data_IF_574342849500
#
_entry.id   IF_574342849500
#
_cell.length_a   1.000
_cell.length_b   1.000
_cell.length_c   1.000
_cell.angle_alpha   90.00
_cell.angle_beta   90.00
_cell.angle_gamma   90.00
#
_symmetry.space_group_name_H-M   'P 1'
#
loop_
_entity.id
_entity.type
_entity.pdbx_description
1 polymer ?
#
# COMPACT_ATOMS: atom_id res chain seq x y z
N UNK A 1 37.25 21.84 -45.81
CA UNK A 1 36.04 21.85 -44.56
C UNK A 1 35.28 20.27 -44.44
N UNK A 2 35.10 20.39 -43.34
CA UNK A 2 34.45 18.99 -42.78
C UNK A 2 33.83 18.40 -43.23
N UNK A 3 33.39 17.50 -43.79
CA UNK A 3 31.95 16.54 -44.33
C UNK A 3 32.69 15.14 -43.68
N UNK A 4 33.62 14.68 -43.36
CA UNK A 4 34.43 13.47 -43.54
C UNK A 4 33.70 12.20 -42.12
N UNK A 5 33.52 13.15 -40.85
CA UNK A 5 33.32 11.97 -40.18
C UNK A 5 31.89 11.84 -39.75
N UNK A 6 30.73 12.79 -39.93
CA UNK A 6 30.04 12.32 -40.02
C UNK A 6 29.12 11.25 -41.23
N UNK A 7 29.27 11.15 -42.12
CA UNK A 7 29.19 9.64 -42.87
C UNK A 7 29.97 8.12 -41.86
N UNK A 8 30.65 8.05 -41.21
CA UNK A 8 31.25 6.80 -40.44
C UNK A 8 30.22 7.17 -39.54
N UNK A 9 29.84 7.99 -38.95
CA UNK A 9 28.76 7.42 -37.83
C UNK A 9 27.76 6.90 -38.36
N UNK A 10 27.27 7.54 -39.53
CA UNK A 10 26.22 6.50 -40.02
C UNK A 10 25.87 5.76 -40.74
N UNK A 11 27.29 4.87 -40.61
CA UNK A 11 26.66 3.55 -41.57
C UNK A 11 27.29 2.51 -40.77
N UNK A 12 27.58 2.66 -39.25
CA UNK A 12 27.72 2.16 -37.97
C UNK A 12 26.61 1.16 -37.49
N UNK A 13 25.38 1.52 -37.81
CA UNK A 13 23.95 1.13 -37.52
C UNK A 13 23.38 0.71 -38.59
N UNK A 14 23.45 -0.34 -38.87
CA UNK A 14 22.80 -1.59 -38.01
C UNK A 14 23.38 -3.16 -38.19
N UNK A 15 23.97 -3.59 -36.82
CA UNK A 15 24.18 -4.74 -36.56
C UNK A 15 23.19 -4.79 -35.29
N UNK A 16 22.44 -4.59 -35.06
CA UNK A 16 21.38 -5.03 -34.10
C UNK A 16 20.27 -6.41 -35.16
N UNK A 17 21.18 -7.16 -35.77
CA UNK A 17 20.70 -7.97 -36.39
C UNK A 17 20.73 -9.22 -35.72
N UNK A 18 19.37 -9.35 -35.19
CA UNK A 18 18.95 -10.79 -34.70
C UNK A 18 19.72 -12.07 -34.00
N UNK A 19 20.07 -12.43 -33.33
CA UNK A 19 20.06 -13.32 -32.42
C UNK A 19 18.48 -13.96 -31.79
N UNK A 20 17.96 -14.66 -33.19
CA UNK A 20 16.65 -15.13 -32.81
C UNK A 20 16.29 -16.12 -32.17
N UNK A 21 17.47 -17.32 -31.56
CA UNK A 21 17.54 -17.76 -30.25
C UNK A 21 17.40 -17.99 -29.13
N UNK A 22 18.40 -16.93 -29.22
CA UNK A 22 18.40 -16.82 -27.46
C UNK A 22 16.96 -15.20 -26.63
N UNK A 23 16.34 -14.57 -27.94
CA UNK A 23 15.84 -13.41 -26.96
C UNK A 23 14.54 -14.09 -26.82
N UNK A 24 13.55 -14.98 -27.27
CA UNK A 24 12.36 -15.55 -26.72
C UNK A 24 12.15 -16.10 -25.53
N UNK A 25 13.11 -17.06 -25.22
CA UNK A 25 13.43 -17.48 -24.05
C UNK A 25 13.98 -16.49 -22.55
N UNK A 26 14.82 -15.49 -22.71
CA UNK A 26 15.53 -14.84 -22.02
C UNK A 26 14.44 -13.39 -21.75
N UNK A 27 13.11 -13.26 -22.62
CA UNK A 27 12.44 -12.19 -22.57
C UNK A 27 10.90 -13.19 -21.81
N UNK A 28 10.98 -14.59 -22.36
CA UNK A 28 9.31 -15.83 -21.55
C UNK A 28 9.95 -15.51 -20.18
N UNK A 29 10.76 -15.58 -19.95
CA UNK A 29 11.44 -15.99 -18.21
C UNK A 29 11.46 -14.85 -17.41
N UNK A 30 12.14 -13.52 -17.91
CA UNK A 30 11.82 -12.29 -17.65
C UNK A 30 10.69 -11.73 -17.22
N UNK A 31 9.01 -12.33 -18.43
CA UNK A 31 7.72 -12.08 -18.02
C UNK A 31 7.18 -12.69 -17.34
N UNK A 32 7.98 -14.39 -17.13
CA UNK A 32 7.12 -15.37 -16.29
C UNK A 32 7.53 -14.90 -14.69
N UNK A 33 8.88 -14.47 -14.68
CA UNK A 33 9.74 -14.36 -13.46
C UNK A 33 8.67 -12.83 -13.04
N UNK A 34 8.20 -11.91 -13.43
CA UNK A 34 7.68 -10.53 -13.02
C UNK A 34 6.28 -10.85 -12.98
N UNK A 35 5.71 -11.80 -13.75
CA UNK A 35 4.30 -12.45 -13.57
C UNK A 35 3.94 -13.39 -12.40
N UNK A 36 4.92 -14.19 -12.21
CA UNK A 36 5.22 -14.91 -10.66
C UNK A 36 5.32 -14.21 -9.55
N UNK A 37 6.25 -12.72 -9.60
CA UNK A 37 5.82 -12.19 -8.72
C UNK A 37 4.85 -11.23 -8.42
N UNK A 38 4.53 -10.55 -9.87
CA UNK A 38 2.83 -9.91 -9.57
C UNK A 38 1.58 -10.56 -8.88
N UNK A 39 1.81 -12.07 -9.61
CA UNK A 39 0.60 -13.01 -9.78
C UNK A 39 0.33 -13.45 -7.94
N UNK A 40 1.19 -13.03 -7.10
CA UNK A 40 0.40 -12.83 -5.70
C UNK A 40 0.11 -11.59 -5.11
N UNK A 41 0.49 -10.37 -5.53
CA UNK A 41 0.12 -9.20 -5.25
C UNK A 41 -1.26 -8.70 -5.76
N UNK A 42 -1.42 -9.17 -7.29
CA UNK A 42 -3.12 -9.05 -8.17
C UNK A 42 -3.94 -9.82 -7.54
N UNK A 43 -3.46 -11.40 -7.74
CA UNK A 43 -4.62 -12.72 -7.63
C UNK A 43 -4.23 -13.46 -6.21
N UNK A 44 -3.76 -12.46 -5.13
CA UNK A 44 -4.23 -12.80 -3.52
C UNK A 44 -5.63 -12.38 -3.04
N UNK A 45 -6.50 -12.87 -3.62
CA UNK A 45 -8.32 -13.27 -3.36
C UNK A 45 -8.08 -14.76 -2.42
N UNK A 46 -8.57 -15.07 -1.47
CA UNK A 46 -9.39 -14.44 -0.87
C UNK A 46 -9.58 -15.54 0.56
N UNK A 47 -9.45 -15.31 1.98
CA UNK A 47 -9.69 -15.82 3.13
C UNK A 47 -11.69 -15.54 3.14
N UNK A 48 -12.11 -16.64 3.19
CA UNK A 48 -13.79 -16.30 3.42
C UNK A 48 -13.75 -16.08 5.27
N UNK A 49 -13.92 -14.30 4.92
CA UNK A 49 -14.30 -13.76 5.95
C UNK A 49 -15.84 -13.56 5.43
N UNK A 50 -16.68 -13.15 5.81
CA UNK A 50 -18.38 -12.42 5.56
C UNK A 50 -18.16 -10.99 5.46
N UNK A 51 -17.36 -10.74 5.65
CA UNK A 51 -16.83 -9.00 4.99
C UNK A 51 -16.06 -8.80 4.04
N UNK A 52 -17.00 -7.96 3.53
CA UNK A 52 -16.73 -7.59 2.25
C UNK A 52 -15.41 -7.00 1.69
N UNK A 53 -14.57 -7.54 1.12
CA UNK A 53 -13.51 -6.50 0.32
C UNK A 53 -13.15 -6.23 -0.72
N UNK A 54 -12.60 -5.10 -0.74
CA UNK A 54 -12.14 -3.52 -1.38
C UNK A 54 -11.12 -4.20 -2.39
N UNK A 55 -11.44 -4.93 -3.69
CA UNK A 55 -10.53 -6.06 -4.23
C UNK A 55 -9.55 -4.55 -5.10
N UNK A 56 -8.58 -5.15 -5.69
CA UNK A 56 -7.49 -4.31 -6.31
C UNK A 56 -6.70 -4.17 -6.04
N UNK A 57 -5.57 -4.07 -6.58
CA UNK A 57 -3.71 -3.26 -6.64
C UNK A 57 -3.65 -2.27 -5.34
N UNK A 58 -3.74 -2.63 -3.82
CA UNK A 58 -3.29 -2.32 -2.56
C UNK A 58 -2.41 -0.59 -2.86
N UNK A 59 -1.39 -0.95 -3.49
CA UNK A 59 -0.67 0.60 -3.60
C UNK A 59 -1.29 1.64 -4.11
N UNK A 60 -2.71 1.55 -5.16
CA UNK A 60 -3.29 2.12 -6.15
C UNK A 60 -4.61 2.56 -5.80
N UNK A 61 -5.29 1.28 -4.44
CA UNK A 61 -6.57 1.41 -4.40
C UNK A 61 -6.33 1.81 -3.16
N UNK A 62 -5.50 1.84 -2.05
CA UNK A 62 -5.42 2.81 -0.96
C UNK A 62 -4.75 3.88 -1.28
N UNK A 63 -4.57 4.47 -2.18
CA UNK A 63 -3.56 5.70 -2.26
C UNK A 63 -4.74 6.78 -1.78
N UNK A 64 -6.19 7.06 -2.21
CA UNK A 64 -7.03 7.94 -1.41
C UNK A 64 -7.31 8.03 -0.04
N UNK A 65 -6.49 6.42 0.63
CA UNK A 65 -6.93 6.60 2.07
C UNK A 65 -5.85 7.82 2.36
N UNK A 66 -4.91 7.67 2.15
CA UNK A 66 -3.71 8.80 2.40
C UNK A 66 -3.81 9.84 2.18
N UNK A 67 -4.44 10.37 1.30
CA UNK A 67 -4.87 11.96 1.04
C UNK A 67 -6.71 12.11 1.25
N UNK A 68 -7.40 11.69 1.21
CA UNK A 68 -8.58 11.68 1.47
C UNK A 68 -9.28 10.66 2.26
N UNK A 69 -8.78 10.20 3.56
CA UNK A 69 -8.87 9.39 4.13
C UNK A 69 -10.84 9.37 5.01
N UNK A 70 -11.59 10.19 4.93
CA UNK A 70 -12.90 10.78 4.98
C UNK A 70 -13.55 9.70 4.09
N UNK A 71 -13.43 10.77 2.92
CA UNK A 71 -14.13 11.12 1.80
C UNK A 71 -14.34 9.36 1.10
N UNK A 72 -12.81 8.89 1.33
CA UNK A 72 -12.22 7.15 1.08
C UNK A 72 -13.61 6.39 1.52
N UNK A 73 -13.29 6.66 2.98
CA UNK A 73 -14.18 5.68 3.91
C UNK A 73 -15.61 6.13 3.76
N UNK A 74 -16.15 7.09 3.68
CA UNK A 74 -17.81 7.12 3.45
C UNK A 74 -18.26 6.79 1.90
N UNK A 75 -17.50 6.96 0.74
CA UNK A 75 -17.62 6.22 -0.57
C UNK A 75 -17.47 4.68 -0.27
N UNK A 76 -16.62 4.43 0.47
CA UNK A 76 -16.49 2.96 0.04
C UNK A 76 -18.06 2.04 0.62
N UNK A 77 -17.80 2.85 2.16
CA UNK A 77 -19.30 2.34 3.17
C UNK A 77 -20.41 2.53 2.47
N UNK A 78 -20.37 3.48 1.56
CA UNK A 78 -22.01 3.73 0.70
C UNK A 78 -22.19 2.76 -0.61
N UNK A 79 -20.59 2.94 -1.26
CA UNK A 79 -20.42 1.45 -2.16
C UNK A 79 -21.06 0.18 -1.80
N UNK A 80 -20.76 -0.38 -1.12
CA UNK A 80 -20.18 -1.88 0.02
C UNK A 80 -21.61 -1.87 0.43
N UNK A 81 -21.94 -0.91 0.81
CA UNK A 81 -23.99 -0.99 1.81
C UNK A 81 -23.89 -1.75 3.04
N UNK A 82 -22.86 -1.96 3.01
CA UNK A 82 -22.14 -2.61 4.52
C UNK A 82 -22.00 -1.82 5.88
N UNK A 83 -21.89 -2.25 6.99
CA UNK A 83 -21.34 -1.29 8.24
C UNK A 83 -19.90 -2.03 8.17
N UNK A 84 -19.29 -2.74 7.93
CA UNK A 84 -18.15 -3.35 7.91
C UNK A 84 -17.44 -3.62 6.47
N UNK A 85 -15.90 -3.34 6.15
CA UNK A 85 -15.73 -3.60 5.17
C UNK A 85 -14.13 -3.60 5.03
N UNK A 86 -13.10 -4.74 4.29
CA UNK A 86 -11.87 -4.72 4.33
C UNK A 86 -11.14 -4.52 3.05
N UNK A 87 -9.90 -3.85 3.33
CA UNK A 87 -9.08 -3.42 2.24
C UNK A 87 -7.28 -3.09 2.35
N UNK A 88 -6.81 -3.33 1.67
CA UNK A 88 -5.25 -3.77 1.73
C UNK A 88 -4.76 -2.75 1.85
N UNK A 89 -3.66 -2.14 2.35
CA UNK A 89 -2.86 -0.90 2.74
C UNK A 89 -1.68 -1.37 2.42
N UNK A 90 -0.70 -1.59 1.51
CA UNK A 90 0.54 -2.12 1.78
C UNK A 90 0.39 -3.63 1.72
N UNK A 91 0.90 -4.20 2.79
CA UNK A 91 1.09 -5.51 3.51
C UNK A 91 0.29 -5.69 4.23
N UNK A 92 -0.74 -4.53 4.79
CA UNK A 92 -1.67 -4.80 5.94
C UNK A 92 -3.11 -4.78 5.54
N UNK A 93 -3.76 -5.62 6.09
CA UNK A 93 -5.25 -5.71 5.91
C UNK A 93 -5.83 -4.58 6.78
N UNK A 94 -6.60 -4.04 6.52
CA UNK A 94 -7.28 -2.70 7.20
C UNK A 94 -8.93 -3.49 7.00
N UNK A 95 -9.55 -2.99 8.38
CA UNK A 95 -10.78 -3.32 8.17
C UNK A 95 -11.40 -2.48 8.97
N UNK A 96 -12.45 -1.20 7.98
CA UNK A 96 -13.01 -0.27 8.76
C UNK A 96 -14.28 -0.64 8.99
N UNK A 97 -15.11 -0.15 10.23
CA UNK A 97 -16.51 -0.28 10.63
C UNK A 97 -16.85 1.19 11.03
N UNK A 98 -18.49 1.26 10.83
CA UNK A 98 -19.05 1.83 11.37
C UNK A 98 -20.21 1.62 12.24
N UNK A 99 -20.21 2.85 13.09
CA UNK A 99 -21.89 2.41 13.97
C UNK A 99 -21.21 2.25 15.65
N UNK A 100 -22.23 2.22 15.99
CA UNK A 100 -21.81 2.30 17.74
C UNK A 100 -21.61 1.13 18.43
N UNK A 101 -22.55 -0.17 17.81
CA UNK A 101 -21.80 -1.33 18.22
C UNK A 101 -20.45 -1.43 17.79
N UNK A 102 -19.71 -1.24 16.51
CA UNK A 102 -18.29 -1.28 16.25
C UNK A 102 -17.69 -0.54 17.02
N UNK A 103 -18.34 0.70 17.68
CA UNK A 103 -17.53 1.65 18.13
C UNK A 103 -17.45 0.97 19.63
N UNK A 104 -18.41 -0.15 20.61
CA UNK A 104 -18.13 -0.47 21.61
C UNK A 104 -17.35 -2.03 21.95
N UNK A 105 -17.44 -2.56 20.54
CA UNK A 105 -16.55 -3.86 20.00
C UNK A 105 -14.74 -2.91 19.80
N UNK A 106 -14.77 -2.05 19.76
CA UNK A 106 -13.38 -1.72 19.25
C UNK A 106 -12.93 -1.05 20.41
N UNK A 107 -13.46 -0.43 21.57
CA UNK A 107 -13.21 -0.46 23.30
C UNK A 107 -12.91 -1.28 24.23
N UNK A 108 -13.91 -2.19 23.78
CA UNK A 108 -14.34 -2.84 25.17
C UNK A 108 -13.66 -4.39 24.62
N UNK A 109 -13.12 -4.78 23.45
CA UNK A 109 -11.93 -5.96 23.37
C UNK A 109 -10.57 -5.45 23.77
N UNK A 110 -9.88 -6.53 24.24
CA UNK A 110 -8.58 -6.40 25.06
C UNK A 110 -7.79 -6.47 24.03
N UNK A 111 -7.98 -7.22 22.63
CA UNK A 111 -7.07 -7.90 21.59
C UNK A 111 -6.70 -6.63 20.72
N UNK A 112 -8.14 -5.48 20.48
CA UNK A 112 -7.49 -4.11 19.61
C UNK A 112 -7.16 -2.93 20.15
N UNK A 113 -5.62 -2.66 20.09
CA UNK A 113 -4.83 -1.69 20.72
C UNK A 113 -4.34 -0.61 19.49
N UNK A 114 -5.00 0.48 19.89
CA UNK A 114 -4.61 1.45 19.47
C UNK A 114 -3.17 2.26 18.94
N UNK A 115 -2.41 2.05 20.44
CA UNK A 115 -1.39 2.08 20.27
C UNK A 115 -0.24 1.80 19.51
N UNK A 116 -0.69 0.17 19.17
CA UNK A 116 0.20 -0.78 18.50
C UNK A 116 -0.42 -0.73 16.64
N UNK A 117 -1.91 0.11 16.65
CA UNK A 117 -2.09 0.79 15.29
C UNK A 117 -1.60 1.81 14.76
N UNK A 118 -1.35 2.18 15.65
CA UNK A 118 -0.40 4.04 15.48
C UNK A 118 0.87 3.56 15.20
N UNK A 119 1.84 2.52 15.49
CA UNK A 119 3.05 2.01 15.31
C UNK A 119 2.93 1.71 13.68
N UNK A 120 1.99 0.83 13.58
CA UNK A 120 2.24 0.48 12.29
C UNK A 120 2.10 1.27 10.80
N UNK A 121 1.37 2.72 11.17
CA UNK A 121 1.26 3.69 10.19
C UNK A 121 2.19 4.78 10.41
N UNK A 122 3.16 5.18 12.12
CA UNK A 122 3.73 6.14 12.27
C UNK A 122 5.12 5.43 12.64
N UNK A 123 5.29 4.98 12.20
CA UNK A 123 6.88 3.82 12.53
C UNK A 123 7.34 3.78 14.07
N UNK A 124 6.66 4.54 15.03
CA UNK A 124 6.92 4.11 16.33
C UNK A 124 5.39 5.44 16.85
N UNK A 125 4.74 4.65 17.92
CA UNK A 125 4.13 5.20 19.26
C UNK A 125 4.61 5.49 19.99
N UNK A 126 4.62 7.14 21.35
CA UNK A 126 5.16 7.33 22.32
C UNK A 126 4.85 6.50 23.24
N UNK A 127 5.60 6.09 23.78
CA UNK A 127 5.35 5.43 24.89
C UNK A 127 5.31 6.63 26.19
N UNK A 128 4.22 6.23 27.42
CA UNK A 128 4.43 6.83 28.64
C UNK A 128 5.65 7.52 29.27
N UNK A 129 6.78 5.91 28.97
CA UNK A 129 7.88 5.68 29.56
C UNK A 129 8.93 7.29 28.70
N UNK A 130 8.29 7.38 27.49
CA UNK A 130 9.11 8.55 26.85
C UNK A 130 8.42 10.26 27.32
N UNK A 131 7.90 10.11 28.14
CA UNK A 131 7.22 11.44 28.73
C UNK A 131 8.41 12.02 29.53
N UNK A 132 9.02 13.06 29.34
CA UNK A 132 9.65 13.86 30.37
C UNK A 132 8.98 14.41 31.59
N UNK A 133 9.46 13.95 32.85
CA UNK A 133 8.22 14.26 33.96
C UNK A 133 8.63 15.59 34.57
N UNK A 134 9.85 15.93 34.30
CA UNK A 134 10.93 17.15 34.69
C UNK A 134 9.81 18.56 34.19
N UNK A 135 9.26 18.41 33.18
CA UNK A 135 8.47 19.00 32.75
C UNK A 135 7.37 19.94 33.05
N UNK A 136 6.84 19.05 34.08
CA UNK A 136 5.67 19.44 35.19
C UNK A 136 6.02 20.61 35.78
N UNK A 137 6.32 22.11 35.07
CA UNK A 137 5.85 22.99 35.81
C UNK A 137 4.45 23.66 36.67
N UNK A 138 4.66 23.32 37.93
CA UNK A 138 3.05 23.78 38.82
C UNK A 138 2.78 24.89 38.05
N UNK A 139 1.93 25.46 36.88
CA UNK A 139 1.67 26.49 36.74
C UNK A 139 0.90 27.34 38.07
N UNK A 140 1.81 28.21 38.73
CA UNK A 140 1.11 28.91 39.59
C UNK A 140 0.35 30.08 39.91
N UNK A 141 -0.88 29.23 39.74
CA UNK A 141 -2.00 30.83 39.45
C UNK A 141 -2.29 31.47 40.66
N UNK A 142 -1.44 32.34 40.54
CA UNK A 142 -1.53 33.57 41.78
C UNK A 142 -2.47 34.32 40.89
#
# INVERSE_FOLDING_TARGET
MSVSFHEKLLRSLPEFQQSTAAVPTATALGVGLLLAILYPTILSSKKSTDIEELGGVSLFTAWPFFSRRFDFLKESFAKTGQNIFTFKVLHHSVTAMKGEEARKAFFDSQSLNSIEGYKILMGAAPRLEDVDKSLHQPEDVS
#
